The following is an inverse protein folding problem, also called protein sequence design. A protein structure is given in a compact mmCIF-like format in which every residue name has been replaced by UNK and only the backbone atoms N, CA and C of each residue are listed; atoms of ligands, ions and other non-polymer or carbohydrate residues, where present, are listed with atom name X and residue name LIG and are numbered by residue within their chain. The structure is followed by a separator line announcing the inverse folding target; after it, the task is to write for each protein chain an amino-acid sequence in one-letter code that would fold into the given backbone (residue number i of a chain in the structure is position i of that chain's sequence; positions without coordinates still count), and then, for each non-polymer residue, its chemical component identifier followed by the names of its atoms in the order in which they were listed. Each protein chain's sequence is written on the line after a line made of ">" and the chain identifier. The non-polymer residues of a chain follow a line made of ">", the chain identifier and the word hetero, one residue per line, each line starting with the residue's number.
data_IF_698605303538
#
_entry.id   IF_698605303538
#
_cell.length_a   1.000
_cell.length_b   1.000
_cell.length_c   1.000
_cell.angle_alpha   90.00
_cell.angle_beta   90.00
_cell.angle_gamma   90.00
#
_symmetry.space_group_name_H-M   'P 1'
#
loop_
_entity.id
_entity.type
_entity.pdbx_description
1 polymer ?
#
# COMPACT_ATOMS: atom_id res chain seq x y z
N UNK A 1 -19.55 -20.11 24.54
CA UNK A 1 -18.32 -20.77 23.54
C UNK A 1 -19.29 -21.39 22.64
N UNK A 2 -20.36 -22.57 23.02
CA UNK A 2 -21.31 -23.13 21.88
C UNK A 2 -22.21 -21.98 20.92
N UNK A 3 -22.44 -20.85 22.05
CA UNK A 3 -23.53 -20.21 21.52
C UNK A 3 -22.70 -18.97 20.14
N UNK A 4 -21.44 -18.46 20.43
CA UNK A 4 -20.72 -18.19 20.25
C UNK A 4 -20.09 -18.65 18.60
N UNK A 5 -19.90 -19.62 18.63
CA UNK A 5 -19.86 -20.84 17.70
C UNK A 5 -20.76 -20.91 16.95
N UNK A 6 -21.63 -21.11 17.34
CA UNK A 6 -23.29 -20.99 16.13
C UNK A 6 -23.27 -19.77 15.74
N UNK A 7 -23.50 -18.72 16.40
CA UNK A 7 -23.37 -17.36 16.05
C UNK A 7 -22.09 -16.66 14.69
N UNK A 8 -21.54 -17.16 15.12
CA UNK A 8 -20.51 -17.10 13.67
C UNK A 8 -20.87 -18.11 12.47
N UNK A 9 -21.00 -19.32 13.08
CA UNK A 9 -21.16 -20.35 11.83
C UNK A 9 -22.77 -19.86 10.67
N UNK A 10 -23.46 -19.85 11.71
CA UNK A 10 -24.69 -19.98 10.87
C UNK A 10 -25.36 -18.29 11.26
N UNK A 11 -24.36 -17.31 11.14
CA UNK A 11 -24.57 -15.71 11.03
C UNK A 11 -25.97 -15.39 12.08
N UNK A 12 -26.97 -16.47 12.45
CA UNK A 12 -27.77 -15.62 13.81
C UNK A 12 -28.07 -16.98 14.28
N UNK A 13 -28.57 -16.52 15.84
CA UNK A 13 -28.96 -17.00 16.67
C UNK A 13 -30.50 -16.59 17.01
N UNK A 14 -31.65 -17.73 17.50
CA UNK A 14 -33.09 -16.85 17.83
C UNK A 14 -32.84 -16.25 19.07
N UNK A 15 -33.46 -15.25 19.58
CA UNK A 15 -33.19 -14.05 20.12
C UNK A 15 -33.82 -14.59 21.58
N UNK A 16 -34.29 -15.35 22.16
CA UNK A 16 -34.54 -16.16 23.03
C UNK A 16 -34.11 -16.98 23.58
N UNK A 17 -33.41 -17.27 23.33
CA UNK A 17 -32.29 -18.75 23.56
C UNK A 17 -31.26 -19.24 23.99
N UNK A 18 -31.02 -18.12 25.15
CA UNK A 18 -29.68 -17.55 26.02
C UNK A 18 -29.57 -18.79 26.93
N UNK A 19 -30.65 -19.34 27.21
CA UNK A 19 -30.23 -20.70 27.99
C UNK A 19 -29.87 -22.13 27.33
N UNK A 20 -30.30 -22.14 25.84
CA UNK A 20 -30.14 -23.66 25.25
C UNK A 20 -29.13 -24.52 25.69
N UNK A 21 -29.62 -25.51 26.41
CA UNK A 21 -28.67 -26.48 26.82
C UNK A 21 -27.76 -27.58 25.57
N UNK A 22 -28.00 -26.91 24.80
CA UNK A 22 -27.17 -27.44 23.11
C UNK A 22 -26.20 -26.47 23.31
N UNK A 23 -25.83 -25.31 23.63
CA UNK A 23 -24.92 -24.40 24.09
C UNK A 23 -23.80 -24.64 24.74
N UNK A 24 -24.10 -25.35 25.89
CA UNK A 24 -23.46 -26.22 27.04
C UNK A 24 -22.88 -27.54 25.94
N UNK A 25 -23.63 -27.79 25.50
CA UNK A 25 -23.33 -29.33 24.90
C UNK A 25 -22.02 -29.43 23.77
N UNK A 26 -22.59 -28.03 22.69
CA UNK A 26 -21.41 -27.60 21.79
C UNK A 26 -20.47 -27.13 22.31
N UNK A 27 -19.91 -26.39 23.10
CA UNK A 27 -18.75 -25.56 23.87
C UNK A 27 -18.42 -26.65 24.64
N UNK A 28 -18.75 -27.92 25.40
CA UNK A 28 -18.13 -28.87 25.92
C UNK A 28 -17.40 -29.65 24.82
N UNK A 29 -18.34 -30.06 23.72
CA UNK A 29 -17.51 -30.93 22.47
C UNK A 29 -16.06 -29.82 22.02
N UNK A 30 -16.68 -29.10 21.56
CA UNK A 30 -15.41 -27.84 21.33
C UNK A 30 -14.31 -27.86 22.22
N UNK A 31 -14.28 -27.80 23.67
CA UNK A 31 -13.14 -28.31 24.34
C UNK A 31 -12.65 -29.05 24.82
N UNK A 32 -13.51 -30.64 23.85
CA UNK A 32 -12.77 -32.23 24.54
C UNK A 32 -11.98 -32.32 23.17
N UNK A 33 -12.58 -31.31 22.17
CA UNK A 33 -11.98 -31.30 20.90
C UNK A 33 -10.12 -31.18 20.89
N UNK A 34 -9.66 -30.08 21.51
CA UNK A 34 -8.41 -29.73 21.91
C UNK A 34 -8.31 -28.75 21.48
N UNK A 35 -8.95 -28.33 20.33
CA UNK A 35 -8.86 -27.07 19.60
C UNK A 35 -9.04 -25.57 20.25
N UNK A 36 -9.47 -25.22 21.56
CA UNK A 36 -9.70 -24.26 22.45
C UNK A 36 -8.28 -24.33 23.38
N UNK A 37 -7.91 -22.73 23.29
CA UNK A 37 -6.68 -22.50 24.22
C UNK A 37 -7.00 -21.16 24.73
N UNK A 38 -7.30 -21.95 26.50
CA UNK A 38 -7.62 -20.86 27.67
C UNK A 38 -6.36 -19.82 27.91
N UNK A 39 -6.89 -18.93 27.93
CA UNK A 39 -6.36 -17.90 27.96
C UNK A 39 -6.89 -17.09 29.23
N UNK A 40 -5.99 -15.84 29.89
CA UNK A 40 -6.34 -14.82 30.99
C UNK A 40 -7.53 -13.92 30.45
N UNK A 41 -7.71 -13.72 28.78
CA UNK A 41 -8.87 -13.17 28.27
C UNK A 41 -10.13 -13.70 27.96
N UNK A 42 -10.19 -15.05 27.87
CA UNK A 42 -11.13 -15.68 27.31
C UNK A 42 -10.45 -17.49 26.34
N UNK A 43 -11.66 -18.12 25.67
CA UNK A 43 -11.25 -19.10 25.27
C UNK A 43 -10.69 -18.60 23.76
N UNK A 44 -9.37 -18.67 23.07
CA UNK A 44 -9.32 -18.52 21.46
C UNK A 44 -9.44 -20.26 21.01
N UNK A 45 -10.57 -19.99 20.01
CA UNK A 45 -10.31 -21.04 19.06
C UNK A 45 -10.04 -20.61 17.78
N UNK A 46 -9.28 -21.43 17.16
CA UNK A 46 -8.08 -21.45 15.65
C UNK A 46 -9.32 -22.30 14.86
N UNK A 47 -9.61 -21.81 13.87
CA UNK A 47 -10.88 -22.12 12.48
C UNK A 47 -9.82 -23.44 11.54
N UNK A 48 -10.40 -24.34 11.81
CA UNK A 48 -9.51 -25.61 11.38
C UNK A 48 -9.55 -25.43 9.79
N UNK A 49 -10.59 -24.71 9.41
CA UNK A 49 -10.53 -24.47 8.01
C UNK A 49 -9.60 -23.49 7.71
N UNK A 50 -8.69 -22.74 8.60
CA UNK A 50 -7.70 -21.42 8.20
C UNK A 50 -6.79 -22.18 8.43
N UNK A 51 -6.19 -22.64 6.89
CA UNK A 51 -3.99 -23.11 7.05
C UNK A 51 -3.68 -21.80 7.29
N UNK A 52 -3.01 -22.09 8.16
CA UNK A 52 -1.67 -20.94 8.40
C UNK A 52 -0.58 -21.84 7.52
N UNK A 53 -0.57 -20.95 6.70
CA UNK A 53 0.77 -20.73 6.13
C UNK A 53 1.59 -19.81 5.98
N UNK A 54 3.22 -20.31 6.30
CA UNK A 54 4.41 -19.86 6.61
C UNK A 54 4.65 -18.95 5.77
N UNK A 55 4.74 -17.50 5.76
CA UNK A 55 4.98 -16.82 4.22
C UNK A 55 6.31 -16.52 4.22
N UNK A 56 7.21 -16.63 5.36
CA UNK A 56 8.79 -16.74 5.57
C UNK A 56 9.16 -17.81 5.72
N UNK A 57 10.11 -18.06 4.84
CA UNK A 57 10.94 -19.44 4.90
C UNK A 57 12.29 -18.79 5.30
N UNK A 58 12.40 -18.00 6.56
CA UNK A 58 13.82 -17.68 6.75
C UNK A 58 15.10 -16.63 6.37
N UNK A 59 14.33 -17.06 5.04
CA UNK A 59 15.52 -15.83 4.06
C UNK A 59 14.40 -14.71 2.84
N UNK A 60 13.41 -15.43 2.11
CA UNK A 60 12.61 -14.33 1.30
C UNK A 60 11.36 -14.76 1.95
N UNK A 61 10.48 -13.65 1.90
CA UNK A 61 9.09 -13.33 1.82
C UNK A 61 8.71 -14.01 0.48
N UNK A 62 7.78 -14.95 0.06
CA UNK A 62 6.74 -15.08 -0.57
C UNK A 62 6.38 -14.06 -2.02
N UNK A 63 6.95 -14.38 -3.42
CA UNK A 63 6.40 -12.58 -3.93
C UNK A 63 5.28 -12.13 -3.98
N UNK A 64 4.01 -13.34 -3.92
CA UNK A 64 2.66 -12.79 -3.51
C UNK A 64 2.22 -11.97 -2.22
N UNK A 65 2.96 -11.73 -1.78
CA UNK A 65 3.33 -10.82 -0.49
C UNK A 65 3.37 -9.43 -0.85
N UNK A 66 4.56 -9.58 -1.95
CA UNK A 66 4.76 -7.71 -2.40
C UNK A 66 3.44 -7.17 -3.17
N UNK A 67 2.80 -6.16 -2.57
CA UNK A 67 1.79 -5.51 -3.45
C UNK A 67 2.75 -5.00 -4.56
N UNK A 68 2.33 -5.30 -6.18
CA UNK A 68 2.50 -4.59 -7.10
C UNK A 68 2.09 -3.08 -6.95
N UNK A 69 1.91 -2.29 -6.46
CA UNK A 69 1.43 -0.84 -6.34
C UNK A 69 2.81 -0.39 -5.50
N UNK A 70 3.21 -0.59 -5.18
CA UNK A 70 4.43 -0.48 -4.09
C UNK A 70 5.47 0.02 -5.02
N UNK A 71 5.53 1.57 -5.37
CA UNK A 71 6.81 1.90 -6.01
C UNK A 71 8.15 1.96 -5.67
N UNK A 72 8.18 2.71 -3.94
CA UNK A 72 9.37 2.80 -3.74
C UNK A 72 8.99 2.54 -1.79
N UNK A 73 10.15 2.67 -0.96
CA UNK A 73 9.55 2.78 0.27
C UNK A 73 10.48 3.91 1.01
N UNK A 74 9.60 4.35 2.01
CA UNK A 74 10.09 5.97 2.55
C UNK A 74 10.05 6.00 4.28
N UNK A 75 11.70 6.17 4.25
CA UNK A 75 12.05 6.04 5.70
C UNK A 75 11.80 7.22 6.27
N UNK A 76 10.92 7.54 7.09
CA UNK A 76 10.58 8.31 7.69
C UNK A 76 11.62 8.82 9.23
N UNK A 77 12.11 9.72 9.76
CA UNK A 77 12.84 9.66 10.54
C UNK A 77 12.44 11.03 11.45
N UNK A 78 12.10 10.86 12.66
CA UNK A 78 12.09 12.22 13.46
C UNK A 78 13.02 11.54 15.15
N UNK A 79 13.68 12.58 15.47
CA UNK A 79 14.51 12.50 17.00
C UNK A 79 14.90 10.91 17.08
N UNK A 80 15.82 10.72 15.58
CA UNK A 80 16.02 8.83 15.82
C UNK A 80 15.04 7.65 16.04
N UNK A 81 13.91 8.29 16.03
CA UNK A 81 12.86 7.17 15.67
C UNK A 81 12.38 7.03 13.94
N UNK A 82 12.60 5.75 13.61
CA UNK A 82 12.28 5.72 12.49
C UNK A 82 10.85 4.88 12.31
N UNK A 83 10.39 5.12 11.32
CA UNK A 83 8.97 4.45 10.63
C UNK A 83 9.62 3.92 8.92
N UNK A 84 8.40 3.16 8.22
CA UNK A 84 8.83 3.10 7.25
C UNK A 84 7.74 2.88 6.87
N UNK A 85 7.09 3.40 5.33
CA UNK A 85 5.84 3.96 4.61
C UNK A 85 6.33 3.33 3.15
N UNK A 86 5.37 2.27 2.74
CA UNK A 86 5.13 1.80 1.56
C UNK A 86 4.78 2.75 0.60
N UNK A 87 5.16 3.21 -0.55
CA UNK A 87 4.40 4.49 -1.64
C UNK A 87 4.04 3.82 -2.77
N UNK A 88 2.68 4.31 -3.31
CA UNK A 88 1.76 4.90 -2.98
C UNK A 88 1.10 3.93 -1.61
N UNK A 89 0.74 5.06 -0.70
CA UNK A 89 -0.21 4.65 0.42
C UNK A 89 -1.46 5.13 1.04
N UNK A 90 -2.27 4.35 1.58
CA UNK A 90 -3.34 5.84 2.38
C UNK A 90 -3.41 7.26 3.17
N UNK A 91 -3.35 8.04 3.13
CA UNK A 91 -3.07 9.13 3.65
C UNK A 91 -3.06 8.89 5.30
N UNK A 92 -3.96 8.16 5.69
CA UNK A 92 -4.39 7.67 6.86
C UNK A 92 -2.43 7.02 7.50
N UNK A 93 -2.24 6.16 6.90
CA UNK A 93 -1.20 5.42 7.16
C UNK A 93 -0.03 6.17 7.44
N UNK A 94 0.38 7.42 6.91
CA UNK A 94 1.57 8.60 6.58
C UNK A 94 1.20 9.12 8.20
N UNK A 95 -0.24 9.68 7.72
CA UNK A 95 -0.88 10.34 9.44
C UNK A 95 -0.39 9.47 10.79
N UNK A 96 -0.77 8.24 10.50
CA UNK A 96 -0.41 7.31 11.85
C UNK A 96 0.94 7.12 11.91
N UNK A 97 1.91 7.20 11.06
CA UNK A 97 3.30 6.65 11.01
C UNK A 97 4.08 8.43 11.57
N UNK A 98 3.64 9.44 11.26
CA UNK A 98 4.24 10.64 12.25
C UNK A 98 3.63 10.70 13.66
N UNK A 99 2.46 9.94 13.81
CA UNK A 99 1.90 9.69 15.21
C UNK A 99 2.79 8.93 15.78
N UNK A 100 3.40 7.96 15.41
CA UNK A 100 4.30 7.08 16.14
C UNK A 100 5.56 7.74 16.39
N UNK A 101 5.96 8.54 15.40
CA UNK A 101 7.14 8.67 15.57
C UNK A 101 7.05 10.43 16.61
N UNK A 102 6.01 10.60 17.01
CA UNK A 102 5.42 11.89 17.72
C UNK A 102 6.11 13.32 16.81
N UNK A 103 6.35 13.15 15.92
CA UNK A 103 6.73 14.13 15.17
C UNK A 103 5.35 15.70 15.32
N UNK A 104 5.38 17.20 15.38
CA UNK A 104 4.47 17.92 15.35
C UNK A 104 3.22 17.74 14.50
N UNK A 105 4.15 17.57 12.94
CA UNK A 105 4.05 17.75 11.64
C UNK A 105 4.51 17.17 10.56
N UNK A 106 4.18 17.01 9.13
CA UNK A 106 4.60 16.06 8.35
C UNK A 106 5.97 16.64 7.53
N UNK A 107 6.66 18.24 8.13
CA UNK A 107 7.54 19.26 7.49
C UNK A 107 8.62 18.44 8.55
N UNK A 108 8.44 18.28 9.90
CA UNK A 108 9.26 17.69 10.94
C UNK A 108 10.05 16.76 10.85
N UNK A 109 9.84 15.92 9.78
CA UNK A 109 10.04 14.85 9.24
C UNK A 109 10.70 14.79 8.41
N UNK A 110 12.33 14.09 8.55
CA UNK A 110 13.07 13.28 7.38
C UNK A 110 12.51 12.73 6.68
N UNK A 111 12.86 12.60 5.61
CA UNK A 111 12.51 11.33 4.10
C UNK A 111 13.27 11.07 3.76
N UNK A 112 13.87 9.81 3.32
CA UNK A 112 14.48 9.10 2.61
C UNK A 112 13.86 8.04 1.69
N UNK A 113 13.72 8.12 0.56
CA UNK A 113 13.00 7.10 -0.31
C UNK A 113 14.43 6.20 -0.96
N UNK A 114 13.53 5.24 -0.45
CA UNK A 114 14.67 4.00 -0.89
C UNK A 114 13.87 2.74 -1.59
N UNK A 115 14.50 1.72 -1.64
CA UNK A 115 13.79 0.27 -2.75
C UNK A 115 12.59 0.37 -3.66
N UNK A 116 13.19 1.25 -4.56
CA UNK A 116 11.98 1.41 -6.24
C UNK A 116 11.48 -0.16 -6.77
N UNK A 117 10.65 0.42 -7.02
CA UNK A 117 10.16 -1.01 -7.83
C UNK A 117 10.09 -0.56 -9.31
N UNK A 118 11.06 0.61 -9.86
CA UNK A 118 10.59 1.62 -10.79
C UNK A 118 12.03 1.09 -11.79
N UNK A 119 12.30 0.32 -12.38
CA UNK A 119 14.38 0.70 -13.39
C UNK A 119 13.89 1.58 -13.84
N UNK A 120 14.23 2.93 -13.75
CA UNK A 120 14.59 4.28 -14.45
C UNK A 120 15.18 5.41 -13.19
N UNK A 121 16.68 5.28 -14.08
CA UNK A 121 17.42 5.77 -12.80
C UNK A 121 16.98 7.35 -12.94
N UNK A 122 16.65 8.35 -13.37
CA UNK A 122 16.13 9.56 -13.58
C UNK A 122 15.10 9.46 -12.69
N UNK A 123 13.67 9.41 -12.28
CA UNK A 123 12.73 9.17 -11.86
C UNK A 123 13.36 8.94 -10.23
N UNK A 124 14.23 7.56 -9.87
CA UNK A 124 14.76 7.41 -8.74
C UNK A 124 15.52 8.55 -8.02
N UNK A 125 16.04 9.19 -9.29
CA UNK A 125 16.98 10.34 -8.68
C UNK A 125 15.96 11.78 -8.31
N UNK A 126 15.62 12.13 -9.20
CA UNK A 126 14.45 13.03 -9.15
C UNK A 126 13.35 12.71 -7.91
N UNK A 127 12.19 11.64 -7.34
CA UNK A 127 11.70 11.67 -6.41
C UNK A 127 12.71 11.60 -5.08
N UNK A 128 14.17 11.35 -5.18
CA UNK A 128 14.70 11.46 -3.82
C UNK A 128 15.00 13.29 -3.59
N UNK A 129 15.53 13.77 -4.39
CA UNK A 129 16.10 15.10 -4.38
C UNK A 129 14.63 15.86 -4.60
N UNK A 130 12.98 15.75 -4.82
CA UNK A 130 11.65 16.29 -3.97
C UNK A 130 11.41 16.28 -2.79
N UNK A 131 12.05 15.18 -1.63
CA UNK A 131 12.55 14.79 -0.38
C UNK A 131 12.62 16.13 0.20
N UNK A 132 13.54 16.95 -0.24
CA UNK A 132 14.23 18.20 0.60
C UNK A 132 13.25 19.38 0.56
N UNK A 133 12.21 19.12 -0.51
CA UNK A 133 11.38 20.84 -0.92
C UNK A 133 10.07 20.30 -0.62
N UNK A 134 9.35 19.06 -1.10
CA UNK A 134 8.28 18.58 -1.27
C UNK A 134 7.31 17.66 0.06
N UNK A 135 6.70 18.39 0.74
CA UNK A 135 5.98 16.79 1.52
C UNK A 135 5.55 15.72 1.08
N UNK A 136 5.69 14.67 2.24
CA UNK A 136 5.63 13.17 2.17
C UNK A 136 4.23 13.01 1.47
N UNK A 137 2.96 13.63 1.44
CA UNK A 137 1.94 13.78 1.22
C UNK A 137 1.74 13.78 -0.25
N UNK A 138 2.63 14.96 -0.47
CA UNK A 138 2.67 15.17 -2.21
C UNK A 138 3.38 14.44 -2.96
N UNK A 139 4.47 13.96 -2.63
CA UNK A 139 5.10 12.71 -2.98
C UNK A 139 4.83 11.29 -2.92
N UNK A 140 3.70 11.15 -2.24
CA UNK A 140 2.32 10.04 -1.74
C UNK A 140 1.90 9.76 -3.30
N UNK A 141 1.37 11.36 -3.21
CA UNK A 141 0.44 11.55 -4.17
C UNK A 141 0.66 11.21 -5.62
N UNK A 142 1.77 11.69 -5.79
CA UNK A 142 2.74 11.86 -6.95
C UNK A 142 3.29 10.33 -7.31
N UNK A 143 3.52 9.51 -7.05
CA UNK A 143 3.72 8.21 -6.66
C UNK A 143 2.61 6.91 -6.96
N UNK A 144 1.93 7.56 -6.51
CA UNK A 144 0.29 7.15 -6.89
C UNK A 144 -0.51 7.63 -7.93
N UNK A 145 0.03 8.70 -8.83
CA UNK A 145 -0.71 9.05 -10.24
C UNK A 145 0.41 8.75 -11.22
N UNK A 146 1.79 8.02 -10.47
CA UNK A 146 2.69 7.53 -11.83
C UNK A 146 1.98 6.01 -12.12
N UNK A 147 1.78 5.48 -11.11
CA UNK A 147 1.27 3.89 -11.21
C UNK A 147 0.48 3.65 -11.77
N UNK A 148 -0.81 4.75 -11.52
CA UNK A 148 -2.11 4.35 -12.33
C UNK A 148 -1.92 5.18 -13.48
N UNK A 149 -0.97 5.78 -13.83
CA UNK A 149 -0.53 6.04 -15.18
C UNK A 149 0.30 5.13 -15.68
N UNK A 150 0.23 3.86 -15.47
CA UNK A 150 1.07 2.50 -16.19
C UNK A 150 2.27 2.60 -16.06
N UNK A 151 3.41 3.66 -15.20
CA UNK A 151 4.29 4.11 -14.81
C UNK A 151 4.96 4.30 -17.02
N UNK A 152 4.26 5.34 -17.10
CA UNK A 152 4.76 5.86 -18.38
C UNK A 152 5.47 6.84 -18.42
N UNK A 153 6.61 6.28 -18.24
CA UNK A 153 7.91 7.78 -17.48
C UNK A 153 8.36 8.47 -18.35
N UNK A 154 8.62 7.59 -19.54
CA UNK A 154 9.38 8.96 -20.65
C UNK A 154 8.24 9.80 -20.86
N UNK A 155 6.96 9.48 -21.24
CA UNK A 155 6.01 10.19 -21.55
C UNK A 155 5.89 11.29 -20.78
N UNK A 156 5.86 11.21 -19.25
CA UNK A 156 5.15 11.80 -18.25
C UNK A 156 6.80 12.58 -18.41
N UNK A 157 7.85 12.56 -18.38
CA UNK A 157 8.66 13.16 -18.34
C UNK A 157 8.74 14.38 -19.19
N UNK A 158 8.53 13.73 -20.82
CA UNK A 158 8.32 14.40 -22.09
C UNK A 158 7.37 15.64 -21.77
N UNK A 159 6.62 15.56 -21.11
CA UNK A 159 5.49 16.36 -20.76
C UNK A 159 5.62 17.41 -19.74
N UNK A 160 6.18 17.02 -18.47
CA UNK A 160 6.70 17.74 -17.61
C UNK A 160 7.86 18.56 -18.34
N UNK A 161 8.93 18.35 -18.76
CA UNK A 161 9.48 19.47 -19.43
C UNK A 161 9.37 20.06 -20.38
N UNK A 162 7.60 19.92 -21.49
CA UNK A 162 7.66 20.99 -22.35
C UNK A 162 6.47 21.78 -21.60
N UNK A 163 6.29 21.44 -20.40
CA UNK A 163 5.46 22.22 -19.52
C UNK A 163 6.20 23.00 -18.52
N UNK A 164 7.42 22.81 -18.29
CA UNK A 164 8.38 23.40 -17.71
C UNK A 164 8.08 23.19 -15.75
N UNK A 165 7.77 22.10 -15.32
CA UNK A 165 7.38 22.02 -14.10
C UNK A 165 8.19 20.65 -13.69
N UNK A 166 8.45 20.91 -12.20
CA UNK A 166 9.25 20.28 -11.66
C UNK A 166 8.86 19.56 -10.08
N UNK A 167 8.14 20.50 -9.74
CA UNK A 167 7.47 20.39 -8.66
C UNK A 167 6.19 18.85 -8.56
N UNK A 168 6.24 18.36 -6.98
CA UNK A 168 5.09 16.86 -7.23
C UNK A 168 4.19 17.42 -7.29
N UNK A 169 3.37 18.20 -6.93
CA UNK A 169 2.12 18.82 -7.42
C UNK A 169 1.44 18.80 -8.91
N UNK A 170 2.40 19.69 -9.28
CA UNK A 170 2.05 19.61 -10.84
C UNK A 170 2.39 18.44 -11.72
N UNK A 171 3.41 17.89 -11.35
CA UNK A 171 3.70 16.42 -12.06
C UNK A 171 2.56 15.40 -11.78
N UNK A 172 2.12 15.79 -10.87
CA UNK A 172 0.89 14.80 -10.42
C UNK A 172 -0.25 15.06 -11.20
N UNK A 173 -0.48 16.17 -11.69
CA UNK A 173 -1.97 16.91 -12.07
C UNK A 173 -1.44 16.22 -13.81
N UNK A 174 0.05 16.41 -14.01
CA UNK A 174 0.06 16.20 -15.61
C UNK A 174 0.08 14.31 -15.91
N UNK A 175 0.24 13.78 -14.87
CA UNK A 175 0.27 12.47 -14.64
C UNK A 175 -1.22 11.95 -14.43
N UNK A 176 -2.12 12.30 -13.50
CA UNK A 176 -3.40 12.13 -13.95
C UNK A 176 -3.93 12.46 -15.56
N UNK A 177 -3.27 13.59 -16.55
CA UNK A 177 -3.83 14.07 -17.64
C UNK A 177 -3.08 13.63 -18.59
N UNK A 178 -2.15 12.64 -18.38
CA UNK A 178 -1.20 11.90 -19.25
C UNK A 178 -2.25 11.41 -20.56
N UNK A 179 -3.19 11.06 -20.78
CA UNK A 179 -4.29 10.39 -21.44
C UNK A 179 -4.46 11.37 -22.61
N UNK A 180 -4.05 13.21 -22.59
CA UNK A 180 -4.72 14.12 -23.20
C UNK A 180 -2.95 14.25 -24.48
N UNK A 181 -2.00 13.67 -23.85
CA UNK A 181 -0.95 13.98 -24.86
C UNK A 181 -0.43 12.28 -25.54
N UNK A 182 0.19 12.63 -26.72
CA UNK A 182 0.30 11.07 -27.44
C UNK A 182 2.15 11.81 -27.62
N UNK A 183 3.21 10.77 -27.22
CA UNK A 183 4.72 10.70 -27.47
C UNK A 183 4.92 10.02 -28.26
N UNK A 184 5.37 10.23 -29.31
CA UNK A 184 5.58 9.32 -30.73
C UNK A 184 6.96 9.13 -30.52
N UNK A 185 7.66 7.89 -29.94
CA UNK A 185 8.78 7.43 -29.53
C UNK A 185 9.70 7.40 -31.05
N UNK A 186 10.75 8.15 -30.32
CA UNK A 186 12.21 7.83 -31.72
C UNK A 186 11.55 8.77 -32.97
N UNK A 187 10.34 9.55 -33.23
CA UNK A 187 10.30 10.41 -33.74
C UNK A 187 11.67 11.50 -33.95
N UNK A 188 12.04 11.96 -35.27
CA UNK A 188 13.02 12.70 -35.43
C UNK A 188 12.54 13.70 -36.27
N UNK A 189 11.66 13.74 -37.06
CA UNK A 189 11.48 14.19 -38.01
C UNK A 189 9.63 14.43 -38.14
N UNK A 190 9.45 14.82 -39.35
CA UNK A 190 7.47 14.94 -39.67
C UNK A 190 7.06 13.84 -40.57
N UNK A 191 8.22 13.49 -41.14
CA UNK A 191 7.75 12.15 -41.77
C UNK A 191 7.63 10.82 -40.89
N UNK A 192 8.56 10.61 -39.67
CA UNK A 192 7.92 9.84 -38.67
C UNK A 192 6.83 10.24 -38.05
N UNK A 193 6.40 11.25 -37.68
CA UNK A 193 4.96 11.85 -37.04
C UNK A 193 4.04 11.22 -38.13
N UNK A 194 4.36 11.51 -39.70
CA UNK A 194 2.89 10.88 -40.52
C UNK A 194 2.71 9.73 -40.28
N UNK A 195 4.04 8.91 -40.36
CA UNK A 195 3.90 7.49 -40.12
C UNK A 195 2.82 7.12 -39.65
N UNK A 196 3.16 7.26 -38.08
CA UNK A 196 2.61 7.43 -36.53
C UNK A 196 0.73 7.34 -37.23
N UNK A 197 0.51 8.50 -37.63
CA UNK A 197 -0.66 8.51 -37.93
C UNK A 197 -1.64 8.07 -38.98
N UNK A 198 -1.00 7.31 -39.89
CA UNK A 198 -1.67 7.08 -41.20
C UNK A 198 -1.64 5.66 -40.96
N UNK A 199 -0.79 4.69 -40.10
CA UNK A 199 -0.85 3.51 -39.83
C UNK A 199 -2.20 2.97 -38.99
#
# INVERSE_FOLDING_TARGET
>A
IGQEYLLNRDGSIPANDDANPKYAEIGRRLMQSGTGIVTEHGILFVDEDVQFQELYDGQVFPPYLYDSSILCTAKAEYHGKVEYLYLPCERAAIDKSIGRLGAPDAESVSIILDDFMVDNPEWMRRLREMTSSESIYDINDLVGAISNADMQLDKLTAVAEYAGVEDAKSITALANSLGLFTLIEGAEDNEDVGKHFVE
#
